data_IF_813281819941
#
_entry.id   IF_813281819941
#
_cell.length_a   1.000
_cell.length_b   1.000
_cell.length_c   1.000
_cell.angle_alpha   90.00
_cell.angle_beta   90.00
_cell.angle_gamma   90.00
#
_symmetry.space_group_name_H-M   'P 1'
#
loop_
_entity.id
_entity.type
_entity.pdbx_description
1 polymer ?
#
# COMPACT_ATOMS: atom_id res chain seq x y z
N UNK A 1 -26.06 14.43 10.62
CA UNK A 1 -24.44 14.78 9.68
C UNK A 1 -24.13 13.37 8.77
N UNK A 2 -24.48 12.86 7.70
CA UNK A 2 -23.74 12.52 6.82
C UNK A 2 -22.15 12.69 6.65
N UNK A 3 -21.46 11.69 6.92
CA UNK A 3 -20.08 11.67 6.24
C UNK A 3 -20.15 11.73 4.67
N UNK A 4 -19.74 12.44 3.85
CA UNK A 4 -19.41 12.54 2.65
C UNK A 4 -18.28 10.80 2.70
N UNK A 5 -18.69 9.64 2.48
CA UNK A 5 -17.82 9.02 1.72
C UNK A 5 -17.23 9.82 0.79
N UNK A 6 -15.93 9.35 1.15
CA UNK A 6 -14.80 10.00 -0.23
C UNK A 6 -13.82 9.01 -0.92
N UNK A 7 -14.77 7.33 -0.55
CA UNK A 7 -13.95 6.20 -1.26
C UNK A 7 -14.80 4.92 -2.22
N UNK A 8 -14.21 4.75 -3.27
CA UNK A 8 -14.46 3.82 -4.05
C UNK A 8 -15.63 2.43 -3.49
N UNK A 9 -16.85 2.73 -3.35
CA UNK A 9 -17.52 1.66 -2.67
C UNK A 9 -17.59 0.26 -3.81
N UNK A 10 -16.38 -0.52 -3.79
CA UNK A 10 -16.25 -1.71 -4.79
C UNK A 10 -16.65 -2.77 -4.00
N UNK A 11 -15.87 -2.71 -2.59
CA UNK A 11 -16.59 -3.66 -1.79
C UNK A 11 -17.16 -3.43 -0.56
N UNK A 12 -18.54 -4.34 -0.57
CA UNK A 12 -19.32 -3.80 0.62
C UNK A 12 -18.72 -4.17 2.11
N UNK A 13 -17.89 -3.55 3.04
CA UNK A 13 -17.24 -4.20 4.20
C UNK A 13 -17.75 -3.01 5.14
N UNK A 14 -18.02 -3.86 6.56
CA UNK A 14 -18.58 -3.34 7.65
C UNK A 14 -17.57 -3.40 8.58
N UNK A 15 -16.58 -2.22 9.75
CA UNK A 15 -15.89 -2.78 10.46
C UNK A 15 -16.72 -2.14 11.40
N UNK A 16 -16.39 -3.16 12.53
CA UNK A 16 -17.69 -3.07 14.01
C UNK A 16 -19.38 -2.67 13.19
N UNK A 17 -19.55 -1.38 13.08
CA UNK A 17 -20.84 -0.86 13.05
C UNK A 17 -20.96 0.33 11.62
N UNK A 18 -19.88 0.30 10.84
CA UNK A 18 -19.94 1.32 10.48
C UNK A 18 -19.14 1.27 9.08
N UNK A 19 -19.61 1.08 7.89
CA UNK A 19 -19.35 1.07 6.63
C UNK A 19 -18.07 1.43 6.26
N UNK A 20 -16.64 1.19 5.61
CA UNK A 20 -15.39 1.27 6.01
C UNK A 20 -14.99 1.19 4.81
N UNK A 21 -13.86 2.24 4.32
CA UNK A 21 -12.63 2.11 3.14
C UNK A 21 -11.55 1.15 3.60
N UNK A 22 -11.68 -0.20 3.33
CA UNK A 22 -9.89 -0.65 3.40
C UNK A 22 -9.27 0.09 2.37
N UNK A 23 -8.19 -0.10 2.85
CA UNK A 23 -6.98 0.29 1.70
C UNK A 23 -6.62 -0.96 1.50
N UNK A 24 -6.34 -1.01 0.15
CA UNK A 24 -5.84 -2.25 -1.04
C UNK A 24 -5.09 -3.39 -0.67
N UNK A 25 -4.29 -2.81 0.93
CA UNK A 25 -3.60 -3.10 1.38
C UNK A 25 -4.09 -4.39 2.72
N UNK A 26 -4.85 -4.05 3.09
CA UNK A 26 -6.07 -4.52 3.89
C UNK A 26 -6.97 -5.49 3.52
N UNK A 27 -6.90 -5.95 1.72
CA UNK A 27 -6.96 -6.86 1.08
C UNK A 27 -5.97 -8.19 0.87
N UNK A 28 -6.82 -9.41 1.31
CA UNK A 28 -5.98 -10.76 0.79
C UNK A 28 -4.53 -10.42 1.50
N UNK A 29 -4.47 -10.05 2.87
CA UNK A 29 -3.65 -9.74 4.02
C UNK A 29 -3.64 -10.99 4.50
N UNK A 30 -4.28 -11.63 5.17
CA UNK A 30 -4.61 -12.63 6.00
C UNK A 30 -5.10 -12.70 6.97
N UNK A 31 -5.47 -11.08 7.50
CA UNK A 31 -6.44 -10.59 8.36
C UNK A 31 -7.77 -10.13 8.43
N UNK A 32 -8.53 -10.65 9.08
CA UNK A 32 -10.20 -10.21 8.47
C UNK A 32 -10.21 -8.91 9.13
N UNK A 33 -10.60 -7.93 8.55
CA UNK A 33 -10.74 -6.77 8.29
C UNK A 33 -12.33 -6.83 8.21
N UNK A 34 -13.31 -7.00 7.65
CA UNK A 34 -14.89 -7.15 7.02
C UNK A 34 -15.12 -8.27 8.22
N UNK A 35 -16.15 -7.17 8.85
CA UNK A 35 -16.96 -8.15 10.14
C UNK A 35 -18.64 -8.46 9.32
N UNK A 36 -18.58 -8.43 8.17
CA UNK A 36 -20.20 -8.88 7.88
C UNK A 36 -20.21 -10.05 7.49
N UNK A 37 -21.09 -10.61 7.07
CA UNK A 37 -21.41 -12.13 7.32
C UNK A 37 -20.28 -13.06 6.48
N UNK A 38 -19.54 -12.50 5.73
CA UNK A 38 -18.97 -13.17 5.00
C UNK A 38 -17.47 -12.21 4.47
N UNK A 39 -16.25 -12.63 5.19
CA UNK A 39 -15.03 -11.65 4.90
C UNK A 39 -14.84 -11.63 3.83
N UNK A 40 -14.98 -10.61 3.41
CA UNK A 40 -14.78 -10.55 1.55
C UNK A 40 -13.54 -10.24 1.47
N UNK A 41 -13.24 -9.22 2.27
CA UNK A 41 -11.75 -9.12 2.35
C UNK A 41 -11.04 -10.12 1.99
N UNK A 42 -10.91 -10.66 2.87
CA UNK A 42 -10.03 -12.28 2.59
C UNK A 42 -10.91 -13.65 2.14
N UNK A 43 -11.70 -13.14 1.48
CA UNK A 43 -12.48 -14.02 0.08
C UNK A 43 -12.24 -13.92 -1.04
N UNK A 44 -12.30 -15.16 -2.17
CA UNK A 44 -11.96 -15.25 -3.61
C UNK A 44 -10.25 -14.57 -3.85
N UNK A 45 -9.03 -14.61 -3.01
CA UNK A 45 -7.95 -13.95 -3.04
C UNK A 45 -7.49 -14.61 -4.37
N UNK A 46 -7.90 -15.63 -4.28
CA UNK A 46 -7.23 -16.69 -6.18
C UNK A 46 -7.79 -15.72 -6.87
N UNK A 47 -8.77 -15.62 -7.08
CA UNK A 47 -9.24 -14.86 -8.25
C UNK A 47 -8.40 -13.27 -8.39
N UNK A 48 -7.59 -13.09 -7.88
CA UNK A 48 -6.76 -11.40 -7.40
C UNK A 48 -5.48 -12.07 -8.07
N UNK A 49 -5.37 -13.52 -7.78
CA UNK A 49 -3.92 -13.77 -7.66
C UNK A 49 -3.79 -14.93 -9.24
N UNK A 50 -4.75 -15.16 -9.85
CA UNK A 50 -4.97 -16.00 -11.09
C UNK A 50 -5.39 -14.42 -12.11
N UNK A 51 -5.61 -13.64 -12.16
CA UNK A 51 -6.44 -12.85 -12.57
C UNK A 51 -4.98 -12.33 -13.92
N UNK A 52 -5.21 -12.82 -14.76
CA UNK A 52 -4.10 -12.95 -15.83
C UNK A 52 -4.97 -11.33 -16.72
N UNK A 53 -4.04 -10.54 -16.87
CA UNK A 53 -4.29 -9.24 -18.15
C UNK A 53 -4.66 -9.40 -20.07
N UNK A 54 -5.67 -8.72 -19.86
CA UNK A 54 -6.25 -9.10 -21.39
C UNK A 54 -4.94 -8.51 -22.27
N UNK A 55 -4.68 -9.81 -22.88
CA UNK A 55 -2.79 -9.80 -23.69
C UNK A 55 -3.13 -8.42 -25.16
N UNK A 56 -4.32 -8.22 -25.05
CA UNK A 56 -4.50 -7.26 -26.58
C UNK A 56 -4.93 -5.91 -26.02
N UNK A 57 -5.40 -5.80 -24.90
CA UNK A 57 -5.70 -4.40 -24.60
C UNK A 57 -5.34 -3.88 -23.24
N UNK A 58 -4.69 -4.82 -22.65
CA UNK A 58 -4.15 -4.63 -21.31
C UNK A 58 -2.68 -4.75 -21.19
N UNK A 59 -1.59 -4.23 -20.22
CA UNK A 59 -0.62 -4.27 -19.86
C UNK A 59 -0.77 -4.43 -18.52
N UNK A 60 0.36 -5.52 -18.10
CA UNK A 60 0.39 -6.29 -16.86
C UNK A 60 1.66 -5.58 -15.99
N UNK A 61 1.59 -4.61 -15.06
CA UNK A 61 2.78 -4.19 -14.11
C UNK A 61 3.41 -5.37 -13.40
N UNK A 62 5.02 -5.35 -13.01
CA UNK A 62 5.60 -6.17 -12.09
C UNK A 62 4.65 -6.76 -10.79
N UNK A 63 4.01 -5.83 -9.96
CA UNK A 63 3.25 -6.49 -9.25
C UNK A 63 2.02 -7.47 -9.33
N UNK A 64 1.81 -7.10 -11.10
CA UNK A 64 0.19 -7.98 -11.41
C UNK A 64 -0.73 -7.02 -11.42
N UNK A 65 -0.50 -5.94 -10.92
CA UNK A 65 -2.09 -4.82 -11.38
C UNK A 65 -2.12 -4.77 -13.26
N UNK A 66 -3.08 -4.98 -13.42
CA UNK A 66 -3.43 -4.64 -15.04
C UNK A 66 -3.51 -2.99 -15.29
N UNK A 67 -3.45 -2.34 -16.41
CA UNK A 67 -3.79 -1.56 -16.60
C UNK A 67 -3.82 -1.17 -18.45
N UNK A 68 -4.53 -0.61 -18.59
CA UNK A 68 -4.69 -0.10 -19.97
C UNK A 68 -3.42 -0.06 -21.14
N UNK A 69 -3.43 -0.53 -22.30
CA UNK A 69 -2.02 -0.86 -22.85
C UNK A 69 -1.77 0.75 -23.70
N UNK A 70 -3.32 1.56 -23.58
CA UNK A 70 -3.05 3.34 -23.91
C UNK A 70 -1.88 4.16 -22.91
N UNK A 71 -2.26 3.42 -21.43
CA UNK A 71 -1.24 4.15 -20.24
C UNK A 71 0.02 3.19 -20.02
N UNK A 72 0.86 2.45 -21.20
CA UNK A 72 1.72 2.14 -21.08
C UNK A 72 2.95 3.19 -21.53
N UNK A 73 3.89 3.59 -20.92
CA UNK A 73 4.93 4.21 -21.24
C UNK A 73 4.22 5.77 -21.81
N UNK A 74 3.03 6.45 -21.67
CA UNK A 74 2.45 7.36 -21.88
C UNK A 74 2.84 8.14 -21.35
N UNK A 75 3.12 8.75 -20.18
CA UNK A 75 3.41 9.70 -19.40
C UNK A 75 4.63 9.61 -18.51
N UNK A 76 6.02 10.06 -18.46
CA UNK A 76 6.65 9.27 -17.76
C UNK A 76 7.09 10.13 -16.36
N UNK A 77 5.93 10.78 -15.93
CA UNK A 77 6.09 11.87 -14.97
C UNK A 77 4.79 11.34 -14.00
N UNK A 78 3.44 10.55 -14.62
CA UNK A 78 2.41 10.17 -13.94
C UNK A 78 2.03 8.25 -14.21
N UNK A 79 3.15 7.89 -13.57
CA UNK A 79 2.66 6.59 -13.67
C UNK A 79 1.48 5.89 -13.11
N UNK A 80 0.82 5.08 -13.97
CA UNK A 80 -0.29 4.39 -13.46
C UNK A 80 -0.22 3.08 -13.21
N UNK A 81 0.60 2.39 -12.78
CA UNK A 81 0.98 0.78 -12.19
C UNK A 81 1.72 1.54 -10.92
N UNK A 82 1.17 1.07 -9.53
CA UNK A 82 1.56 1.31 -8.12
C UNK A 82 2.55 0.80 -8.13
N UNK A 83 3.46 0.03 -8.87
CA UNK A 83 5.14 -0.18 -9.02
C UNK A 83 6.02 0.81 -9.41
N UNK A 84 5.23 1.89 -10.91
CA UNK A 84 5.90 2.68 -11.66
C UNK A 84 6.28 1.35 -12.64
N UNK A 85 6.11 0.41 -13.09
CA UNK A 85 6.52 -0.32 -14.11
C UNK A 85 6.19 -0.18 -15.35
N UNK A 86 5.10 0.46 -15.57
CA UNK A 86 5.03 1.21 -16.67
C UNK A 86 5.96 2.52 -17.22
N UNK A 87 6.16 3.29 -16.39
CA UNK A 87 6.71 4.40 -16.85
C UNK A 87 8.63 3.93 -17.39
N UNK A 88 9.42 4.67 -17.61
CA UNK A 88 10.68 4.84 -18.12
C UNK A 88 11.23 5.42 -16.98
N UNK A 89 11.69 5.18 -15.78
CA UNK A 89 12.35 5.64 -15.07
C UNK A 89 13.28 7.20 -15.33
N UNK A 90 12.24 7.94 -15.59
CA UNK A 90 12.95 9.57 -15.16
C UNK A 90 13.46 9.48 -14.26
N UNK A 91 14.71 9.93 -13.66
CA UNK A 91 15.11 10.59 -12.78
C UNK A 91 14.67 11.62 -12.20
N UNK A 92 12.81 12.04 -11.78
CA UNK A 92 12.03 12.81 -11.18
C UNK A 92 12.84 13.16 -9.63
N UNK A 93 13.07 14.09 -9.11
CA UNK A 93 13.37 14.01 -8.11
C UNK A 93 12.39 13.99 -6.84
N UNK A 94 12.00 12.85 -6.77
CA UNK A 94 11.16 12.12 -5.73
C UNK A 94 11.54 12.52 -4.29
N UNK A 95 12.29 13.85 -3.92
CA UNK A 95 12.81 14.04 -3.03
C UNK A 95 11.44 15.49 -2.56
N UNK A 96 10.44 15.77 -3.40
CA UNK A 96 9.53 16.75 -3.22
C UNK A 96 7.90 16.03 -2.85
N UNK A 97 7.82 14.81 -2.97
CA UNK A 97 6.78 14.03 -2.94
C UNK A 97 5.91 14.22 -1.25
N UNK A 98 6.82 14.71 -0.32
CA UNK A 98 6.41 14.94 0.54
C UNK A 98 5.55 16.00 1.25
N UNK A 99 5.68 16.99 0.26
CA UNK A 99 4.83 18.02 -0.39
C UNK A 99 3.47 17.73 -1.48
N UNK A 100 3.83 17.17 -2.15
CA UNK A 100 2.71 17.03 -3.73
C UNK A 100 1.65 15.75 -3.69
N UNK A 101 0.61 16.30 -3.53
CA UNK A 101 -0.07 15.25 -2.97
C UNK A 101 -0.71 14.84 -4.56
N UNK A 102 -0.11 15.17 -6.27
CA UNK A 102 -0.73 14.19 -7.04
C UNK A 102 -0.42 13.12 -7.46
N UNK A 103 -0.82 12.31 -8.06
CA UNK A 103 -0.48 11.04 -8.81
C UNK A 103 0.67 10.51 -8.48
N UNK A 104 1.75 11.06 -8.72
CA UNK A 104 3.18 11.26 -9.51
C UNK A 104 4.12 10.98 -8.16
N UNK A 105 3.41 11.14 -7.23
CA UNK A 105 3.52 10.92 -5.40
C UNK A 105 2.85 10.18 -4.56
N UNK A 106 1.83 9.43 -5.32
CA UNK A 106 0.92 8.43 -4.14
C UNK A 106 2.32 7.11 -4.31
N UNK A 107 1.83 6.92 -2.98
CA UNK A 107 2.64 5.49 -2.54
C UNK A 107 2.54 4.31 -3.62
N UNK A 108 3.96 3.81 -3.52
CA UNK A 108 4.26 3.14 -4.56
C UNK A 108 4.46 1.80 -3.55
N UNK A 109 4.62 0.50 -4.09
CA UNK A 109 4.51 -0.78 -3.67
C UNK A 109 6.33 -0.63 -4.02
N UNK A 110 6.67 -1.44 -2.89
CA UNK A 110 8.10 -1.70 -3.29
C UNK A 110 8.43 -2.88 -3.83
N UNK A 111 9.12 -3.22 -4.70
CA UNK A 111 9.63 -4.64 -5.23
C UNK A 111 10.77 -5.37 -4.19
N UNK A 112 9.78 -6.68 -3.88
CA UNK A 112 9.90 -7.59 -2.89
C UNK A 112 11.48 -7.73 -3.22
N UNK A 113 12.43 -7.67 -2.07
CA UNK A 113 13.38 -8.02 -2.57
C UNK A 113 14.36 -6.81 -2.32
N UNK A 114 14.01 -5.69 -2.58
CA UNK A 114 15.14 -4.55 -2.10
C UNK A 114 15.64 -3.48 -1.22
N UNK A 115 14.97 -4.12 -0.26
CA UNK A 115 15.30 -3.92 0.95
C UNK A 115 14.75 -2.01 1.27
N UNK A 116 13.39 -1.94 0.61
CA UNK A 116 13.24 -0.16 0.59
C UNK A 116 12.03 -0.31 1.67
N UNK A 117 12.00 0.97 2.50
CA UNK A 117 11.39 1.25 3.13
C UNK A 117 10.53 2.18 2.58
N UNK A 118 8.79 2.29 2.75
CA UNK A 118 7.64 3.29 2.29
C UNK A 118 7.98 4.20 2.92
N UNK A 119 7.70 5.49 2.54
CA UNK A 119 7.28 6.71 3.56
C UNK A 119 6.24 7.14 3.43
N UNK A 120 5.11 7.09 3.07
CA UNK A 120 3.83 6.82 3.35
C UNK A 120 3.29 8.28 2.19
N UNK A 121 4.32 8.88 1.72
CA UNK A 121 3.81 10.13 0.67
C UNK A 121 4.64 9.62 -0.35
N UNK A 122 4.87 8.58 -0.84
CA UNK A 122 5.18 8.28 -2.47
C UNK A 122 6.81 8.47 -2.17
N UNK A 123 7.73 8.52 -0.75
CA UNK A 123 8.92 8.62 -0.91
C UNK A 123 9.23 7.19 -0.59
N UNK A 124 10.31 6.40 -0.96
CA UNK A 124 10.99 5.12 -0.70
C UNK A 124 12.28 5.84 -0.20
N UNK A 125 12.82 5.06 0.87
CA UNK A 125 14.45 4.78 1.09
C UNK A 125 15.11 3.79 1.30
N UNK A 126 16.10 3.16 1.17
CA UNK A 126 16.73 2.35 1.90
C UNK A 126 16.44 1.74 3.48
N UNK A 127 17.05 0.52 3.69
CA UNK A 127 16.95 0.40 4.96
C UNK A 127 17.63 0.88 5.46
N UNK A 128 17.39 1.75 6.82
CA UNK A 128 18.07 2.56 7.56
C UNK A 128 18.37 4.48 7.30
N UNK A 129 17.60 4.79 6.11
CA UNK A 129 17.75 6.19 5.85
C UNK A 129 16.42 6.57 6.54
N UNK A 130 16.17 8.34 6.66
CA UNK A 130 15.13 9.33 6.64
C UNK A 130 14.31 9.65 5.87
N UNK A 131 12.80 9.03 5.89
CA UNK A 131 11.98 9.31 5.35
C UNK A 131 11.51 11.19 5.86
N UNK A 132 11.00 11.93 4.89
CA UNK A 132 11.74 13.60 4.65
C UNK A 132 10.21 14.02 5.82
N UNK A 133 9.60 13.34 5.52
CA UNK A 133 7.93 13.52 6.38
C UNK A 133 8.26 13.41 7.98
N UNK A 134 9.53 12.44 8.11
CA UNK A 134 9.68 11.84 9.23
C UNK A 134 8.93 10.29 9.90
N UNK A 135 8.59 9.55 9.31
CA UNK A 135 7.81 8.59 9.14
C UNK A 135 8.57 7.60 10.30
N UNK A 136 9.84 7.45 9.40
CA UNK A 136 10.83 6.77 10.06
C UNK A 136 11.29 6.46 11.49
N UNK A 137 11.09 8.08 12.15
CA UNK A 137 10.85 8.24 13.34
C UNK A 137 9.42 7.65 14.51
N UNK A 138 8.65 7.67 13.66
CA UNK A 138 7.32 6.75 14.36
C UNK A 138 7.42 4.97 14.14
N UNK A 139 8.48 4.66 13.07
CA UNK A 139 8.79 3.43 12.92
C UNK A 139 9.65 2.89 13.96
N UNK A 140 10.69 4.06 14.42
CA UNK A 140 11.42 3.42 15.71
C UNK A 140 10.83 3.73 16.64
N UNK A 141 9.71 4.36 17.10
CA UNK A 141 9.36 4.68 18.21
C UNK A 141 8.26 3.19 18.28
N UNK A 142 7.90 2.67 17.47
CA UNK A 142 6.91 1.45 17.69
C UNK A 142 8.00 0.34 17.84
N UNK A 143 8.82 0.07 17.36
CA UNK A 143 10.02 -1.10 17.54
C UNK A 143 10.37 -0.74 18.94
N UNK A 144 11.01 -0.15 19.13
CA UNK A 144 11.36 0.34 20.79
C UNK A 144 10.01 0.24 21.40
N UNK A 145 8.99 0.56 21.63
CA UNK A 145 8.01 0.23 22.78
C UNK A 145 7.73 -0.95 22.14
N UNK A 146 7.79 -2.00 21.48
CA UNK A 146 7.66 -3.17 21.16
C UNK A 146 7.96 -3.79 21.92
N UNK A 147 9.61 -3.45 22.43
CA UNK A 147 10.45 -4.37 22.60
C UNK A 147 10.53 -4.07 24.14
N UNK A 148 10.16 -3.03 24.82
CA UNK A 148 9.41 -2.63 26.21
C UNK A 148 8.32 -3.11 26.77
N UNK A 149 7.60 -3.62 25.66
CA UNK A 149 6.56 -4.72 25.97
C UNK A 149 6.87 -5.85 25.77
N UNK A 150 7.75 -6.32 25.44
CA UNK A 150 7.87 -7.68 25.34
C UNK A 150 8.85 -8.54 26.19
N UNK A 151 9.53 -7.22 26.78
CA UNK A 151 10.54 -7.40 27.94
C UNK A 151 9.60 -7.30 29.36
N UNK A 152 8.68 -6.48 29.42
CA UNK A 152 7.37 -7.01 30.68
C UNK A 152 6.46 -7.66 30.64
N UNK A 153 6.54 -8.36 29.42
CA UNK A 153 5.62 -9.87 28.96
C UNK A 153 6.79 -10.78 29.35
N UNK A 154 7.78 -10.78 28.97
CA UNK A 154 9.06 -11.59 29.83
C UNK A 154 9.35 -11.90 31.07
N UNK A 155 9.40 -10.89 32.02
CA UNK A 155 9.01 -10.20 33.44
C UNK A 155 8.11 -10.99 33.63
N UNK A 156 6.78 -10.53 33.58
CA UNK A 156 5.52 -11.63 33.89
C UNK A 156 5.76 -13.23 33.79
N UNK A 157 6.14 -13.62 32.76
CA UNK A 157 6.03 -15.29 32.92
C UNK A 157 7.13 -15.72 33.27
N UNK A 158 7.97 -14.98 33.90
CA UNK A 158 9.26 -15.94 35.20
C UNK A 158 8.70 -16.30 36.27
N UNK A 159 7.46 -15.70 36.63
CA UNK A 159 7.33 -16.28 37.98
C UNK A 159 6.07 -17.69 38.12
#
# INVERSE_FOLDING_TARGET
MSFLKTCYEHLTCTRDTLPMCLDWREICDGNIDCIDEEPLDEAFCYILEMNECNDKDEYRCHQGQCIPKSLFQDDPLNPDCLDRSDEIAIQTNKNFCHQDPSFRCEEQSCRVGQGEFSCGDGQYINEFESCKNGRHLAFFESILNMSQILSKWLQSRSV
#
